data_IF_866032426350
#
_entry.id   IF_866032426350
#
_cell.length_a   1.000
_cell.length_b   1.000
_cell.length_c   1.000
_cell.angle_alpha   90.00
_cell.angle_beta   90.00
_cell.angle_gamma   90.00
#
_symmetry.space_group_name_H-M   'P 1'
#
loop_
_entity.id
_entity.type
_entity.pdbx_description
1 polymer ?
#
# COMPACT_ATOMS: atom_id res chain seq x y z
N UNK A 1 -33.40 -26.54 -15.14
CA UNK A 1 -33.41 -25.55 -14.04
C UNK A 1 -32.55 -24.29 -14.24
N UNK A 2 -33.41 -23.65 -14.35
CA UNK A 2 -32.19 -21.92 -14.19
C UNK A 2 -31.73 -22.01 -13.04
N UNK A 3 -30.22 -21.66 -13.64
CA UNK A 3 -29.57 -20.75 -12.42
C UNK A 3 -30.26 -19.98 -11.87
N UNK A 4 -29.91 -19.19 -10.41
CA UNK A 4 -30.64 -17.88 -10.11
C UNK A 4 -30.27 -16.88 -10.37
N UNK A 5 -30.46 -15.91 -11.11
CA UNK A 5 -29.63 -14.90 -11.55
C UNK A 5 -29.05 -14.03 -10.62
N UNK A 6 -28.17 -14.74 -10.37
CA UNK A 6 -26.67 -13.79 -9.66
C UNK A 6 -26.40 -12.27 -10.38
N UNK A 7 -27.03 -11.10 -9.02
CA UNK A 7 -26.93 -10.01 -9.50
C UNK A 7 -25.61 -9.35 -8.72
N UNK A 8 -24.67 -8.99 -9.33
CA UNK A 8 -23.46 -8.22 -8.94
C UNK A 8 -23.84 -6.55 -8.19
N UNK A 9 -23.12 -6.82 -6.68
CA UNK A 9 -23.69 -5.88 -6.00
C UNK A 9 -22.14 -4.96 -5.72
N UNK A 10 -22.06 -3.86 -6.56
CA UNK A 10 -21.02 -3.03 -7.08
C UNK A 10 -20.91 -2.18 -5.50
N UNK A 11 -21.90 -1.58 -5.32
CA UNK A 11 -21.93 -0.39 -3.87
C UNK A 11 -21.02 -1.04 -3.22
N UNK A 12 -21.56 -2.41 -2.91
CA UNK A 12 -21.38 -3.10 -1.27
C UNK A 12 -19.57 -3.43 -1.28
N UNK A 13 -19.09 -3.72 -2.67
CA UNK A 13 -17.74 -3.76 -2.69
C UNK A 13 -17.19 -2.51 -2.61
N UNK A 14 -18.02 -1.47 -3.31
CA UNK A 14 -16.63 -0.18 -2.76
C UNK A 14 -16.94 0.34 -1.48
N UNK A 15 -17.85 0.07 -0.71
CA UNK A 15 -17.93 0.38 1.07
C UNK A 15 -17.36 -0.59 1.26
N UNK A 16 -17.20 -1.63 1.17
CA UNK A 16 -15.89 -2.49 1.59
C UNK A 16 -14.87 -2.30 1.31
N UNK A 17 -14.18 -1.74 0.21
CA UNK A 17 -12.59 -1.15 -0.17
C UNK A 17 -12.28 -0.46 0.40
N UNK A 18 -13.47 0.73 0.65
CA UNK A 18 -13.60 1.77 1.38
C UNK A 18 -13.02 1.83 2.72
N UNK A 19 -13.74 1.22 3.57
CA UNK A 19 -13.88 0.58 4.84
C UNK A 19 -12.65 -0.22 5.12
N UNK A 20 -12.03 -1.04 4.39
CA UNK A 20 -10.69 -1.52 4.48
C UNK A 20 -9.54 -0.10 4.61
N UNK A 21 -9.47 0.95 4.07
CA UNK A 21 -8.76 1.45 3.58
C UNK A 21 -8.59 2.48 4.83
N UNK A 22 -10.01 3.22 4.71
CA UNK A 22 -10.43 4.40 5.52
C UNK A 22 -10.53 3.94 7.18
N UNK A 23 -10.44 3.30 7.58
CA UNK A 23 -10.66 2.18 9.05
C UNK A 23 -9.23 1.79 9.21
N UNK A 24 -8.40 1.20 8.76
CA UNK A 24 -6.69 1.36 9.69
C UNK A 24 -6.59 2.86 9.15
N UNK A 25 -6.23 3.58 8.06
CA UNK A 25 -5.87 4.97 8.59
C UNK A 25 -6.24 5.79 9.22
N UNK A 26 -7.66 5.77 10.11
CA UNK A 26 -7.86 6.81 10.78
C UNK A 26 -7.56 6.13 11.99
N UNK A 27 -7.51 4.32 12.24
CA UNK A 27 -7.61 3.88 13.76
C UNK A 27 -6.11 4.39 14.02
N UNK A 28 -4.98 3.93 13.17
CA UNK A 28 -3.37 4.28 13.23
C UNK A 28 -3.25 5.88 13.40
N UNK A 29 -3.62 6.73 12.47
CA UNK A 29 -3.82 7.90 13.20
C UNK A 29 -4.22 8.44 14.09
N UNK A 30 -5.10 7.97 14.67
CA UNK A 30 -5.77 8.73 16.09
C UNK A 30 -5.23 7.59 17.21
N UNK A 31 -4.70 6.14 17.08
CA UNK A 31 -4.19 5.88 18.18
C UNK A 31 -2.69 6.68 18.03
N UNK A 32 -1.72 6.78 17.18
CA UNK A 32 -0.28 7.34 17.39
C UNK A 32 -0.63 9.10 17.45
N UNK A 33 -1.40 9.55 17.17
CA UNK A 33 -1.36 11.30 17.20
C UNK A 33 -1.08 11.51 18.58
N UNK A 34 -1.77 10.77 19.56
CA UNK A 34 -1.49 11.41 21.46
C UNK A 34 -0.05 10.73 21.89
N UNK A 35 0.88 10.20 20.92
CA UNK A 35 2.20 10.00 21.83
C UNK A 35 3.21 11.10 21.10
N UNK A 36 2.69 12.16 20.06
CA UNK A 36 3.23 13.55 19.62
C UNK A 36 2.81 14.32 21.04
N UNK A 37 4.11 15.25 20.98
CA UNK A 37 3.97 16.29 22.50
C UNK A 37 2.89 17.58 21.71
N UNK A 38 1.96 17.65 22.45
CA UNK A 38 1.07 19.01 22.35
C UNK A 38 1.52 19.97 20.98
N UNK A 39 2.75 20.11 20.41
CA UNK A 39 2.98 20.68 19.17
C UNK A 39 3.62 19.91 17.78
N UNK A 40 3.57 18.62 18.50
CA UNK A 40 3.60 17.82 17.24
C UNK A 40 2.30 16.25 16.99
N UNK A 41 0.90 16.92 17.85
CA UNK A 41 0.22 15.86 17.14
C UNK A 41 -0.10 15.72 16.49
N UNK A 42 0.13 16.94 15.12
CA UNK A 42 0.14 16.95 13.34
C UNK A 42 1.25 15.85 13.18
N UNK A 43 1.84 15.66 13.56
CA UNK A 43 2.88 15.10 12.78
C UNK A 43 2.76 13.52 13.36
N UNK A 44 2.27 13.14 14.89
CA UNK A 44 1.87 11.78 15.43
C UNK A 44 0.40 11.30 14.27
N UNK A 45 -0.43 12.27 14.07
CA UNK A 45 -1.44 12.01 13.04
C UNK A 45 -1.17 11.55 11.76
N UNK A 46 -0.13 12.45 11.34
CA UNK A 46 0.21 11.87 9.93
C UNK A 46 1.09 10.70 9.68
N UNK A 47 1.79 10.35 10.57
CA UNK A 47 2.83 9.30 10.76
C UNK A 47 2.15 8.16 11.14
N UNK A 48 0.91 7.89 11.93
CA UNK A 48 -0.07 7.07 12.38
C UNK A 48 -1.11 6.72 10.83
N UNK A 49 -1.18 7.34 10.31
CA UNK A 49 -2.15 7.59 9.20
C UNK A 49 -1.56 6.98 8.19
N UNK A 50 -0.58 7.16 8.00
CA UNK A 50 0.49 6.67 6.62
C UNK A 50 0.71 5.15 6.96
N UNK A 51 0.92 4.73 8.14
CA UNK A 51 1.19 3.35 8.53
C UNK A 51 -0.40 2.51 8.60
N UNK A 52 -1.30 3.18 8.69
CA UNK A 52 -2.56 2.78 8.66
C UNK A 52 -3.13 3.04 7.00
N UNK A 53 -2.88 3.67 6.44
CA UNK A 53 -3.15 3.51 4.96
C UNK A 53 -2.08 2.89 4.01
N UNK A 54 -0.92 2.71 4.27
CA UNK A 54 -0.08 1.55 4.10
C UNK A 54 -1.15 0.06 4.25
N UNK A 55 -1.45 -0.10 5.30
CA UNK A 55 -1.95 -1.21 5.84
C UNK A 55 -3.26 -1.83 5.22
N UNK A 56 -4.23 -0.63 4.97
CA UNK A 56 -5.23 -0.74 4.21
C UNK A 56 -5.26 -0.90 2.81
N UNK A 57 -4.26 -0.61 1.84
CA UNK A 57 -4.13 -0.62 0.89
C UNK A 57 -3.75 -1.98 0.56
N UNK A 58 -3.05 -2.78 1.62
CA UNK A 58 -2.75 -4.74 1.39
C UNK A 58 -4.38 -5.18 1.75
N UNK A 59 -4.77 -4.68 2.30
CA UNK A 59 -6.31 -5.74 2.94
C UNK A 59 -7.20 -4.92 1.60
N UNK A 60 -7.24 -3.88 0.96
CA UNK A 60 -7.73 -3.28 -0.20
C UNK A 60 -7.29 -4.34 -1.35
N UNK A 61 -6.25 -4.69 -1.36
CA UNK A 61 -5.48 -5.55 -2.32
C UNK A 61 -5.73 -7.11 -2.68
N UNK A 62 -6.00 -7.19 -1.24
CA UNK A 62 -6.58 -8.63 -0.97
C UNK A 62 -8.10 -8.86 -1.62
N UNK A 63 -9.06 -7.49 -1.12
CA UNK A 63 -9.92 -7.34 -1.06
C UNK A 63 -10.47 -7.36 -2.52
N UNK A 64 -9.73 -6.91 -3.38
CA UNK A 64 -9.96 -7.06 -5.17
C UNK A 64 -10.05 -8.35 -5.71
N UNK A 65 -9.59 -9.43 -4.94
CA UNK A 65 -9.46 -10.48 -5.27
C UNK A 65 -11.17 -11.29 -5.01
N UNK A 66 -12.35 -10.42 -4.35
CA UNK A 66 -13.19 -10.61 -4.11
C UNK A 66 -14.54 -10.03 -5.23
N UNK A 67 -15.60 -10.44 -5.51
CA UNK A 67 -16.30 -9.78 -5.84
C UNK A 67 -18.06 -9.76 -4.72
N UNK A 68 -18.69 -8.87 -4.34
CA UNK A 68 -20.28 -8.77 -4.17
C UNK A 68 -21.40 -9.50 -5.05
N UNK A 69 -22.03 -10.46 -4.92
CA UNK A 69 -22.72 -11.40 -5.73
C UNK A 69 -24.59 -11.18 -4.23
N UNK A 70 -25.54 -10.71 -4.83
CA UNK A 70 -26.67 -11.15 -4.04
C UNK A 70 -27.27 -12.39 -4.96
N UNK A 71 -27.42 -13.11 -3.92
CA UNK A 71 -28.04 -14.51 -4.16
C UNK A 71 -29.28 -14.67 -2.93
N UNK A 72 -30.03 -15.87 -2.92
CA UNK A 72 -31.60 -15.55 -2.36
C UNK A 72 -30.98 -16.27 -0.57
N UNK A 73 -29.92 -16.46 -0.27
CA UNK A 73 -29.54 -16.28 1.01
C UNK A 73 -28.94 -14.96 1.65
N UNK A 74 -28.55 -14.03 0.72
CA UNK A 74 -28.27 -12.91 0.98
C UNK A 74 -27.18 -12.28 0.31
N UNK A 75 -26.00 -11.68 0.71
CA UNK A 75 -24.48 -11.08 -0.19
C UNK A 75 -24.23 -12.22 0.16
N UNK A 76 -23.21 -12.48 -1.28
CA UNK A 76 -22.06 -13.86 -0.67
C UNK A 76 -20.74 -13.06 -1.39
N UNK A 77 -19.97 -13.43 -1.07
CA UNK A 77 -18.58 -13.27 -1.94
C UNK A 77 -17.73 -14.23 -2.64
N UNK A 78 -17.89 -13.97 -3.90
CA UNK A 78 -17.04 -14.84 -4.69
C UNK A 78 -16.04 -14.70 -5.31
N UNK A 79 -15.24 -15.41 -5.03
CA UNK A 79 -13.76 -14.59 -6.14
C UNK A 79 -13.62 -14.71 -7.21
N UNK A 80 -13.36 -13.50 -7.74
CA UNK A 80 -12.73 -13.65 -8.99
C UNK A 80 -11.62 -14.28 -9.51
N UNK A 81 -12.28 -14.93 -10.64
CA UNK A 81 -11.38 -16.05 -11.73
C UNK A 81 -10.16 -14.86 -12.34
N UNK A 82 -8.97 -14.60 -12.39
CA UNK A 82 -8.48 -13.68 -13.69
C UNK A 82 -8.26 -14.75 -14.60
N UNK A 83 -8.06 -14.18 -15.54
CA UNK A 83 -8.36 -15.31 -16.84
C UNK A 83 -5.83 -15.44 -16.83
N UNK A 84 -5.64 -16.28 -16.45
CA UNK A 84 -4.44 -16.40 -16.57
C UNK A 84 -3.53 -16.10 -18.41
N UNK A 85 -4.38 -15.78 -19.06
CA UNK A 85 -3.70 -15.86 -20.63
C UNK A 85 -3.80 -14.10 -20.55
N UNK A 86 -1.97 -14.11 -21.02
CA UNK A 86 -1.62 -12.47 -21.15
C UNK A 86 -2.26 -11.88 -22.62
N UNK A 87 -3.48 -12.05 -23.16
CA UNK A 87 -3.50 -11.01 -24.27
C UNK A 87 -5.24 -10.71 -23.38
N UNK A 88 -5.51 -11.75 -22.57
CA UNK A 88 -7.06 -11.28 -21.82
C UNK A 88 -6.76 -10.44 -20.54
N UNK A 89 -5.51 -10.22 -19.75
CA UNK A 89 -4.79 -9.77 -18.73
C UNK A 89 -3.71 -8.86 -18.53
N UNK A 90 -3.96 -7.73 -18.82
CA UNK A 90 -2.76 -7.23 -18.51
C UNK A 90 -1.91 -6.92 -17.73
N UNK A 91 -2.22 -7.58 -16.23
CA UNK A 91 -1.36 -7.73 -15.15
C UNK A 91 -0.28 -9.00 -15.53
N UNK A 92 -1.40 -9.96 -16.12
CA UNK A 92 -0.35 -11.05 -16.39
C UNK A 92 0.66 -10.76 -17.75
N UNK A 93 -0.09 -9.92 -18.79
CA UNK A 93 1.25 -9.55 -19.66
C UNK A 93 2.62 -9.10 -18.94
N UNK A 94 2.02 -7.63 -18.06
CA UNK A 94 3.11 -6.97 -17.15
C UNK A 94 4.06 -8.11 -16.33
N UNK A 95 3.42 -9.14 -16.14
CA UNK A 95 4.09 -10.16 -15.06
C UNK A 95 4.75 -10.74 -16.08
N UNK A 96 4.54 -11.04 -17.34
CA UNK A 96 5.17 -12.04 -18.21
C UNK A 96 6.56 -11.56 -18.87
N UNK A 97 6.48 -9.96 -18.82
CA UNK A 97 7.66 -9.06 -18.85
C UNK A 97 8.62 -9.92 -18.33
N UNK A 98 9.84 -10.05 -19.11
CA UNK A 98 11.33 -10.65 -18.73
C UNK A 98 11.66 -10.29 -17.76
N UNK A 99 11.82 -10.45 -16.61
CA UNK A 99 11.93 -9.59 -15.32
C UNK A 99 13.43 -10.31 -15.13
N UNK A 100 14.09 -8.59 -15.35
CA UNK A 100 15.50 -8.21 -15.15
C UNK A 100 16.23 -8.37 -13.74
N UNK A 101 16.79 -9.42 -12.95
CA UNK A 101 17.52 -8.71 -11.69
C UNK A 101 18.17 -7.69 -11.55
N UNK A 102 18.80 -7.41 -12.42
CA UNK A 102 19.51 -6.22 -12.73
C UNK A 102 18.80 -4.37 -12.49
N UNK A 103 17.52 -5.14 -12.72
CA UNK A 103 16.87 -3.25 -12.08
C UNK A 103 16.13 -3.22 -10.86
N UNK A 104 16.68 -4.18 -10.20
CA UNK A 104 16.53 -4.37 -8.68
C UNK A 104 17.69 -3.90 -8.19
N UNK A 105 18.83 -4.46 -8.40
CA UNK A 105 20.12 -4.14 -8.01
C UNK A 105 20.19 -2.21 -8.39
N UNK A 106 19.72 -2.05 -9.46
CA UNK A 106 19.62 -0.17 -9.97
C UNK A 106 18.27 0.51 -8.93
N UNK A 107 17.65 -0.15 -8.84
CA UNK A 107 16.25 0.50 -8.04
C UNK A 107 16.76 0.38 -6.32
N UNK A 108 17.18 -0.82 -5.94
CA UNK A 108 17.80 -0.77 -4.44
C UNK A 108 19.58 0.44 -4.01
N UNK A 109 19.80 0.36 -5.02
CA UNK A 109 21.25 1.56 -5.30
C UNK A 109 20.77 2.93 -5.31
N UNK A 110 19.34 3.13 -6.11
CA UNK A 110 19.02 4.40 -6.25
C UNK A 110 18.27 4.84 -5.31
N UNK A 111 17.52 3.70 -4.52
CA UNK A 111 16.49 3.79 -2.99
C UNK A 111 17.69 4.34 -2.03
N UNK A 112 18.90 3.48 -1.68
CA UNK A 112 19.78 3.70 -0.96
C UNK A 112 20.34 5.01 -0.67
N UNK A 113 20.89 5.78 -2.41
CA UNK A 113 21.42 7.51 -2.75
C UNK A 113 20.24 8.04 -2.13
N UNK A 114 19.31 8.14 -2.68
CA UNK A 114 18.02 8.94 -2.49
C UNK A 114 17.65 8.52 -0.65
N UNK A 115 17.68 7.46 -0.16
CA UNK A 115 17.19 7.48 1.19
C UNK A 115 18.38 8.46 2.18
N UNK A 116 19.94 8.03 2.00
CA UNK A 116 21.06 8.86 2.45
C UNK A 116 21.00 10.39 2.30
N UNK A 117 20.66 10.60 0.95
CA UNK A 117 20.46 11.93 0.29
C UNK A 117 19.87 12.66 1.32
N UNK A 118 18.51 12.30 1.29
CA UNK A 118 17.25 12.98 2.12
C UNK A 118 17.82 12.94 3.65
N UNK A 119 18.85 12.20 4.60
CA UNK A 119 19.07 12.35 5.87
C UNK A 119 20.10 13.32 5.27
N UNK A 120 21.01 13.73 4.70
CA UNK A 120 22.05 14.71 4.28
C UNK A 120 21.72 15.92 4.69
N UNK A 121 20.32 16.28 4.20
CA UNK A 121 19.73 16.96 3.67
C UNK A 121 19.27 17.78 4.85
N UNK A 122 18.36 16.99 6.23
CA UNK A 122 18.14 17.53 7.13
C UNK A 122 19.15 18.99 7.77
N UNK A 123 20.38 18.46 7.86
CA UNK A 123 21.33 19.65 8.62
C UNK A 123 21.93 20.20 8.02
N UNK A 124 21.96 20.10 6.45
CA UNK A 124 22.17 21.06 5.49
C UNK A 124 21.15 22.42 5.12
N UNK A 125 19.50 21.84 4.81
CA UNK A 125 19.16 22.81 4.68
C UNK A 125 17.91 23.39 5.57
N UNK A 126 18.62 22.67 7.50
CA UNK A 126 17.50 23.48 8.29
C UNK A 126 16.29 23.63 7.91
N UNK A 127 15.77 22.57 7.18
CA UNK A 127 14.31 22.41 7.02
C UNK A 127 13.26 22.78 8.08
N UNK A 128 12.42 23.17 7.91
CA UNK A 128 11.19 22.70 9.13
C UNK A 128 10.41 21.79 9.74
N UNK A 129 9.77 22.28 10.91
CA UNK A 129 9.36 21.01 11.56
C UNK A 129 8.90 19.77 10.56
N UNK A 130 8.40 20.00 9.46
CA UNK A 130 7.45 19.16 8.38
C UNK A 130 8.09 18.93 7.62
N UNK A 131 9.00 19.44 7.11
CA UNK A 131 10.18 19.40 6.05
C UNK A 131 11.62 18.49 6.91
N UNK A 132 11.65 18.31 8.39
CA UNK A 132 12.49 17.58 9.05
C UNK A 132 11.70 15.79 8.89
N UNK A 133 10.49 15.90 9.20
CA UNK A 133 9.88 14.67 9.56
C UNK A 133 9.81 14.19 7.88
N UNK A 134 9.49 15.12 6.75
CA UNK A 134 9.10 14.35 5.49
C UNK A 134 10.07 13.80 4.89
N UNK A 135 11.81 14.60 5.30
CA UNK A 135 12.60 13.56 5.11
C UNK A 135 13.48 12.13 5.85
N UNK A 136 12.83 12.60 6.64
CA UNK A 136 13.10 11.11 7.83
C UNK A 136 12.27 10.67 6.89
N UNK A 137 11.36 9.94 6.65
CA UNK A 137 10.37 9.58 6.48
C UNK A 137 10.86 8.62 4.92
N UNK A 138 11.45 9.79 4.28
CA UNK A 138 12.00 9.48 2.35
C UNK A 138 12.93 8.69 3.11
N UNK A 139 14.13 9.13 3.94
CA UNK A 139 15.09 8.21 4.07
C UNK A 139 15.30 7.14 4.93
N UNK A 140 14.02 6.73 5.47
CA UNK A 140 13.78 5.68 6.31
C UNK A 140 13.58 4.82 5.20
N UNK A 141 12.40 5.46 4.34
CA UNK A 141 11.96 4.62 3.08
C UNK A 141 12.69 3.66 2.40
N UNK A 142 13.56 4.74 1.63
CA UNK A 142 14.73 4.54 0.08
C UNK A 142 15.18 3.58 1.09
N UNK A 143 16.50 3.99 2.72
CA UNK A 143 17.24 2.88 2.79
C UNK A 143 16.44 1.12 3.43
N UNK A 144 14.88 1.48 3.73
CA UNK A 144 14.24 -0.09 4.60
C UNK A 144 14.40 -0.40 3.14
N UNK A 145 13.27 0.06 1.76
CA UNK A 145 13.04 -0.39 0.85
C UNK A 145 14.73 -0.97 0.01
N UNK A 146 15.30 -0.26 0.15
CA UNK A 146 16.59 -1.05 -0.71
C UNK A 146 17.47 -1.96 0.24
N UNK A 147 17.86 -2.35 1.45
CA UNK A 147 17.87 -3.26 2.91
C UNK A 147 17.00 -4.56 2.11
N UNK A 148 15.94 -4.28 2.37
CA UNK A 148 14.58 -5.61 1.61
C UNK A 148 15.09 -5.72 0.27
N UNK A 149 15.26 -5.31 -0.90
CA UNK A 149 15.63 -5.89 -2.04
C UNK A 149 16.69 -6.32 -2.35
N UNK A 150 18.28 -6.29 -1.37
CA UNK A 150 19.22 -6.56 -1.01
C UNK A 150 19.37 -7.48 -0.16
N UNK A 151 18.21 -8.08 0.38
CA UNK A 151 18.21 -8.87 1.65
C UNK A 151 17.23 -10.37 1.12
N UNK A 152 16.18 -9.78 0.18
CA UNK A 152 15.67 -10.96 -0.26
C UNK A 152 16.10 -12.18 -0.74
N UNK A 153 15.38 -13.11 -0.16
CA UNK A 153 16.56 -14.57 -0.81
C UNK A 153 15.76 -14.69 -2.53
N UNK A 154 16.78 -14.96 -3.20
CA UNK A 154 17.18 -14.90 -4.53
C UNK A 154 16.44 -16.51 -4.78
N UNK A 155 15.73 -16.73 -5.67
CA UNK A 155 15.07 -18.34 -6.38
C UNK A 155 16.11 -18.25 -7.10
#
# INVERSE_FOLDING_TARGET
MQSPQEKTVPVVDILEIAGLFLLPTLGFGLAVAPLGSGENLTVGLFVGAMFGAMFGAILMSMRRVFYAVRTENGIERRQRTYSSDPDENPWVRAANIEYDEKYDRILAAVLAVVGIAAFAAIPMLNPDGFGVVRLTLLGLFGIVTSLFIFAAPRP
#
